data_IF_338070076681
#
_entry.id   IF_338070076681
#
_cell.length_a   1.000
_cell.length_b   1.000
_cell.length_c   1.000
_cell.angle_alpha   90.00
_cell.angle_beta   90.00
_cell.angle_gamma   90.00
#
_symmetry.space_group_name_H-M   'P 1'
#
loop_
_entity.id
_entity.type
_entity.pdbx_description
1 polymer ?
#
# COMPACT_ATOMS: atom_id res chain seq x y z
N UNK A 1 2.11 2.63 3.41
CA UNK A 1 2.87 3.25 3.21
C UNK A 1 3.95 4.10 3.65
N UNK A 2 3.44 5.46 4.08
CA UNK A 2 3.93 6.34 4.89
C UNK A 2 5.10 5.60 6.23
N UNK A 3 3.86 4.86 6.43
CA UNK A 3 4.83 4.07 7.87
C UNK A 3 5.20 3.09 7.43
N UNK A 4 5.42 2.38 6.88
CA UNK A 4 6.33 1.08 5.92
C UNK A 4 8.00 2.26 5.87
N UNK A 5 7.74 3.31 4.99
CA UNK A 5 8.64 4.08 5.10
C UNK A 5 9.66 4.55 6.18
N UNK A 6 8.87 4.69 7.33
CA UNK A 6 9.08 5.07 8.94
C UNK A 6 9.80 3.95 9.57
N UNK A 7 8.97 2.96 9.94
CA UNK A 7 9.30 2.29 10.29
C UNK A 7 10.02 0.74 9.76
N UNK A 8 10.13 0.42 8.81
CA UNK A 8 10.71 -0.56 8.04
C UNK A 8 11.86 -0.21 7.58
N UNK A 9 12.91 -1.90 7.78
CA UNK A 9 14.30 -1.14 7.15
C UNK A 9 14.56 -1.06 5.60
N UNK A 10 13.29 -1.72 4.99
CA UNK A 10 13.21 -2.10 4.07
C UNK A 10 12.25 -1.98 3.64
N UNK A 11 11.91 -0.74 2.29
CA UNK A 11 10.50 0.28 1.93
C UNK A 11 10.57 -0.10 0.60
N UNK A 12 9.62 0.47 -0.17
CA UNK A 12 9.58 0.66 -1.59
C UNK A 12 9.98 1.93 -1.84
N UNK A 13 10.03 2.50 -3.39
CA UNK A 13 9.78 3.84 -3.95
C UNK A 13 8.36 4.34 -4.21
N UNK A 14 7.90 5.74 -4.06
CA UNK A 14 6.94 5.97 -4.58
C UNK A 14 6.63 5.53 -5.90
N UNK A 15 7.15 5.60 -6.89
CA UNK A 15 7.24 5.13 -8.38
C UNK A 15 6.77 3.19 -8.67
N UNK A 16 6.82 2.20 -7.10
CA UNK A 16 6.25 1.08 -7.31
C UNK A 16 4.95 1.23 -6.71
N UNK A 17 5.00 1.98 -5.52
CA UNK A 17 3.77 2.33 -4.91
C UNK A 17 2.86 2.59 -5.62
N UNK A 18 2.79 3.32 -6.88
CA UNK A 18 2.30 4.16 -8.27
C UNK A 18 1.44 3.13 -8.59
N UNK A 19 2.31 2.23 -9.37
CA UNK A 19 2.62 0.88 -10.00
C UNK A 19 1.64 -0.13 -9.50
N UNK A 20 1.95 -0.76 -8.02
CA UNK A 20 1.17 -1.16 -7.57
C UNK A 20 -0.83 -0.74 -7.17
N UNK A 21 -0.61 0.54 -6.79
CA UNK A 21 -1.96 1.63 -6.86
C UNK A 21 -2.80 1.55 -7.88
N UNK A 22 -1.96 1.27 -9.59
CA UNK A 22 -3.09 1.49 -10.38
C UNK A 22 -2.99 3.12 -11.05
N UNK A 23 -2.05 3.98 -9.92
CA UNK A 23 -2.42 5.91 -10.05
C UNK A 23 -0.89 6.85 -10.38
N UNK A 24 -1.34 7.36 -10.48
CA UNK A 24 0.03 8.21 -11.26
C UNK A 24 1.40 8.78 -10.35
N UNK A 25 2.26 8.74 -10.46
CA UNK A 25 3.56 8.77 -9.62
C UNK A 25 3.38 10.48 -9.00
N UNK A 26 3.24 11.18 -9.62
CA UNK A 26 2.58 12.82 -9.01
C UNK A 26 1.69 12.75 -8.50
N UNK A 27 0.37 11.46 -8.48
CA UNK A 27 -0.45 11.59 -7.57
C UNK A 27 -0.36 10.77 -6.21
N UNK A 28 0.43 9.81 -5.92
CA UNK A 28 0.76 9.02 -4.82
C UNK A 28 2.15 10.46 -3.91
N UNK A 29 2.54 11.13 -4.89
CA UNK A 29 3.40 12.40 -4.12
C UNK A 29 2.67 12.85 -3.37
N UNK A 30 1.59 13.94 -4.04
CA UNK A 30 0.69 14.44 -4.06
C UNK A 30 0.00 14.21 -2.81
N UNK A 31 -0.50 12.87 -2.44
CA UNK A 31 -1.12 12.08 -1.20
C UNK A 31 -0.25 11.85 -0.42
N UNK A 32 0.78 11.62 -0.67
CA UNK A 32 2.14 11.35 0.65
C UNK A 32 2.25 12.90 1.26
N UNK A 33 2.29 13.74 0.76
CA UNK A 33 2.39 15.38 1.15
C UNK A 33 1.29 15.58 1.94
N UNK A 34 0.14 15.49 1.61
CA UNK A 34 -1.21 15.61 2.04
C UNK A 34 -1.50 14.68 3.47
N UNK A 35 -1.26 13.89 3.58
CA UNK A 35 -1.02 12.95 4.46
C UNK A 35 0.08 13.50 5.68
N UNK A 36 1.28 13.72 5.12
CA UNK A 36 2.20 14.56 6.24
C UNK A 36 1.49 15.62 6.75
N UNK A 37 1.26 16.07 6.35
CA UNK A 37 0.41 17.86 6.71
C UNK A 37 -0.53 17.54 7.50
N UNK A 38 -1.79 16.92 6.94
CA UNK A 38 -2.62 16.26 7.98
C UNK A 38 -2.30 16.04 9.59
N UNK A 39 -1.17 14.99 9.28
CA UNK A 39 -0.52 14.92 10.83
C UNK A 39 0.24 15.68 11.56
N UNK A 40 0.68 16.64 10.59
CA UNK A 40 1.61 17.51 10.90
C UNK A 40 2.96 17.03 11.08
N UNK A 41 3.36 16.06 10.78
CA UNK A 41 5.10 15.20 10.72
C UNK A 41 5.11 14.82 11.32
N UNK A 42 3.60 14.11 12.40
CA UNK A 42 3.75 13.08 13.29
C UNK A 42 3.62 11.88 13.62
N UNK A 43 4.81 11.20 12.55
CA UNK A 43 4.78 9.86 12.39
C UNK A 43 4.98 8.82 13.66
N UNK A 44 5.32 8.95 14.37
CA UNK A 44 6.01 8.42 15.60
C UNK A 44 4.69 7.86 16.31
N UNK A 45 4.62 6.57 16.41
CA UNK A 45 3.75 6.48 17.51
C UNK A 45 4.09 5.65 18.75
N UNK A 46 3.64 6.13 19.79
CA UNK A 46 3.92 5.24 21.22
C UNK A 46 3.36 3.81 21.42
N UNK A 47 4.37 2.86 21.82
CA UNK A 47 3.82 1.45 21.70
C UNK A 47 2.32 1.35 22.52
N UNK A 48 2.16 1.92 23.57
CA UNK A 48 0.97 1.89 24.41
C UNK A 48 -0.25 2.33 23.65
N UNK A 49 -0.24 3.37 22.69
CA UNK A 49 -1.37 4.14 21.87
C UNK A 49 -1.37 3.20 20.87
N UNK A 50 -0.34 2.41 20.08
CA UNK A 50 -0.52 1.44 18.88
C UNK A 50 -1.79 -0.11 19.58
N UNK A 51 -0.60 -0.36 20.96
CA UNK A 51 -1.44 -1.55 21.73
C UNK A 51 -3.25 -1.23 21.96
N UNK A 52 -3.27 -0.13 22.26
CA UNK A 52 -4.66 0.44 22.62
C UNK A 52 -5.58 0.18 21.80
N UNK A 53 -5.24 0.49 20.18
CA UNK A 53 -5.96 0.41 19.30
C UNK A 53 -6.17 -0.58 18.62
N UNK A 54 -4.43 -1.52 18.55
CA UNK A 54 -4.63 -2.66 18.05
C UNK A 54 -6.06 -3.15 18.85
N UNK A 55 -5.88 -3.77 20.10
CA UNK A 55 -7.20 -4.76 21.25
C UNK A 55 -8.48 -3.75 20.96
N UNK A 56 -8.49 -2.34 20.44
CA UNK A 56 -9.84 -1.93 20.40
C UNK A 56 -10.67 -2.88 19.05
N UNK A 57 -9.60 -2.40 18.34
CA UNK A 57 -10.10 -3.74 16.66
C UNK A 57 -10.29 -5.18 17.01
N UNK A 58 -9.36 -5.47 17.61
CA UNK A 58 -9.70 -7.00 18.20
C UNK A 58 -10.87 -7.42 18.74
N UNK A 59 -11.34 -6.33 19.58
CA UNK A 59 -12.66 -6.62 20.13
C UNK A 59 -13.66 -6.85 19.17
N UNK A 60 -13.85 -5.60 18.75
CA UNK A 60 -14.88 -5.08 17.48
C UNK A 60 -15.33 -6.48 16.64
N UNK A 61 -14.01 -6.76 16.08
CA UNK A 61 -14.15 -8.33 15.02
C UNK A 61 -14.45 -8.99 15.54
N UNK A 62 -13.94 -9.38 17.34
CA UNK A 62 -14.73 -10.47 18.26
C UNK A 62 -16.05 -10.49 18.37
N UNK A 63 -16.42 -9.62 18.55
CA UNK A 63 -17.80 -8.95 18.84
C UNK A 63 -19.43 -8.86 17.48
N UNK A 64 -18.23 -8.24 16.63
CA UNK A 64 -18.87 -8.55 15.45
C UNK A 64 -19.36 -9.68 14.48
N UNK A 65 -18.49 -10.66 15.14
CA UNK A 65 -18.61 -12.00 14.82
C UNK A 65 -19.92 -12.74 15.19
N UNK A 66 -20.49 -12.16 16.28
CA UNK A 66 -22.16 -12.37 16.57
C UNK A 66 -22.91 -11.25 16.23
N UNK A 67 -23.08 -10.44 15.34
CA UNK A 67 -24.02 -9.71 15.13
C UNK A 67 -23.78 -10.23 13.63
N UNK A 68 -24.58 -11.27 13.09
CA UNK A 68 -25.08 -11.21 11.80
C UNK A 68 -24.84 -10.97 10.69
N UNK A 69 -23.44 -11.18 9.95
CA UNK A 69 -23.43 -10.82 8.33
C UNK A 69 -24.16 -11.78 7.84
N UNK A 70 -24.93 -11.24 6.60
CA UNK A 70 -25.88 -12.80 5.89
C UNK A 70 -24.64 -13.19 5.11
N UNK A 71 -24.16 -14.18 4.97
CA UNK A 71 -23.45 -14.95 4.22
C UNK A 71 -23.95 -14.95 2.49
N UNK A 72 -23.59 -13.65 2.06
CA UNK A 72 -23.73 -13.85 0.95
C UNK A 72 -22.59 -12.68 0.24
N UNK A 73 -21.58 -12.83 0.45
CA UNK A 73 -21.01 -11.91 -0.64
C UNK A 73 -20.83 -12.81 -1.70
N UNK A 74 -21.18 -11.89 -3.03
CA UNK A 74 -21.22 -12.63 -4.65
C UNK A 74 -19.93 -12.38 -4.90
N UNK A 75 -19.57 -13.33 -4.90
CA UNK A 75 -17.87 -13.51 -5.91
C UNK A 75 -17.96 -12.61 -6.89
N UNK A 76 -17.29 -11.68 -7.01
CA UNK A 76 -17.01 -10.81 -8.20
C UNK A 76 -15.90 -11.84 -9.04
N UNK A 77 -16.17 -12.37 -9.73
CA UNK A 77 -15.47 -13.36 -10.28
C UNK A 77 -14.43 -11.84 -11.60
N UNK A 78 -13.19 -12.14 -11.20
CA UNK A 78 -12.16 -11.73 -12.05
C UNK A 78 -11.89 -12.38 -13.18
N UNK A 79 -12.50 -11.85 -14.24
CA UNK A 79 -12.45 -12.34 -15.62
C UNK A 79 -10.90 -12.46 -16.20
N UNK A 80 -10.52 -13.50 -16.20
CA UNK A 80 -8.92 -13.16 -17.02
C UNK A 80 -9.62 -13.13 -18.15
N UNK A 81 -9.14 -11.82 -18.90
CA UNK A 81 -9.15 -11.91 -20.04
C UNK A 81 -8.19 -11.00 -20.32
N UNK A 82 -6.96 -11.59 -21.19
CA UNK A 82 -5.96 -11.45 -22.52
C UNK A 82 -4.91 -11.49 -21.61
N UNK A 83 -3.73 -12.50 -21.45
CA UNK A 83 -2.40 -12.84 -21.39
C UNK A 83 -1.90 -12.80 -23.27
N UNK A 84 -1.71 -11.36 -23.95
CA UNK A 84 -1.35 -11.69 -25.46
C UNK A 84 -1.16 -10.83 -25.35
N UNK A 85 0.22 -9.37 -24.51
CA UNK A 85 1.34 -8.86 -25.43
C UNK A 85 2.22 -8.84 -24.37
N UNK A 86 2.81 -10.06 -24.00
CA UNK A 86 3.99 -10.46 -23.41
C UNK A 86 5.24 -10.41 -24.82
N UNK A 87 5.24 -9.98 -25.79
CA UNK A 87 7.09 -9.93 -26.95
C UNK A 87 6.69 -8.43 -27.85
N UNK A 88 6.59 -7.61 -27.20
CA UNK A 88 7.77 -6.02 -27.70
C UNK A 88 7.42 -5.26 -26.84
N UNK A 89 8.63 -4.92 -25.97
CA UNK A 89 9.89 -4.10 -26.63
C UNK A 89 11.04 -4.29 -25.47
N UNK A 90 11.87 -5.53 -25.86
CA UNK A 90 13.17 -5.23 -25.54
C UNK A 90 13.79 -4.52 -25.94
N UNK A 91 13.83 -3.39 -26.04
CA UNK A 91 15.31 -1.72 -26.79
C UNK A 91 14.85 -0.75 -25.78
N UNK A 92 15.38 -0.65 -24.41
CA UNK A 92 15.44 0.73 -23.93
C UNK A 92 16.83 0.69 -23.21
N UNK A 93 17.63 -0.52 -23.51
CA UNK A 93 19.21 -0.44 -23.08
C UNK A 93 19.43 0.65 -23.50
N UNK A 94 19.88 1.67 -23.19
CA UNK A 94 20.76 2.71 -23.36
C UNK A 94 20.08 4.01 -23.29
N UNK A 95 20.26 4.40 -21.42
CA UNK A 95 20.71 5.67 -21.36
C UNK A 95 20.11 6.23 -19.46
N UNK A 96 20.90 6.02 -19.03
CA UNK A 96 20.39 6.71 -17.54
C UNK A 96 20.15 6.16 -16.12
N UNK A 97 20.86 5.53 -15.30
CA UNK A 97 21.10 6.08 -14.10
C UNK A 97 20.30 4.63 -13.48
N UNK A 98 21.31 3.28 -12.43
CA UNK A 98 21.05 2.56 -11.58
C UNK A 98 19.95 2.14 -11.28
N UNK A 99 19.76 0.73 -11.00
CA UNK A 99 20.00 -0.66 -10.81
C UNK A 99 19.92 -0.83 -9.11
N UNK A 100 19.45 -2.10 -8.85
CA UNK A 100 18.82 -1.99 -7.50
C UNK A 100 19.34 -1.72 -5.97
N UNK A 101 18.79 -1.46 -4.75
CA UNK A 101 19.48 -1.32 -3.48
C UNK A 101 19.74 -2.59 -3.03
N UNK A 102 21.22 -3.05 -3.26
CA UNK A 102 21.85 -4.13 -2.52
C UNK A 102 22.13 -3.82 -1.13
N UNK A 103 21.79 -4.26 -0.08
CA UNK A 103 21.66 -4.28 1.27
C UNK A 103 22.73 -2.99 2.49
#
# INVERSE_FOLDING_TARGET
MLASKFFDDVYYNNAYYARVGGISNTEVNSLEMEMLRMISFSLFVEPEAYERYRRSLYSHVRAGSLQGVPSALPAMGFSSATQAQVNRSQEYDAQGGNAPMDM
#
